data_IF_694811335187
#
_entry.id   IF_694811335187
#
_cell.length_a   1.000
_cell.length_b   1.000
_cell.length_c   1.000
_cell.angle_alpha   90.00
_cell.angle_beta   90.00
_cell.angle_gamma   90.00
#
_symmetry.space_group_name_H-M   'P 1'
#
loop_
_entity.id
_entity.type
_entity.pdbx_description
1 polymer ?
#
# COMPACT_ATOMS: atom_id res chain seq x y z
N UNK A 1 -3.86 -42.64 18.63
CA UNK A 1 -3.86 -42.76 17.35
C UNK A 1 -2.62 -41.57 17.07
N UNK A 2 -1.43 -42.48 16.44
CA UNK A 2 -0.44 -41.26 16.19
C UNK A 2 -0.58 -40.24 14.61
N UNK A 3 -0.39 -39.22 14.74
CA UNK A 3 -0.56 -38.76 13.22
C UNK A 3 -1.33 -36.94 12.95
N UNK A 4 -0.09 -36.53 13.99
CA UNK A 4 0.93 -35.89 12.37
C UNK A 4 0.07 -35.12 11.43
N UNK A 5 0.07 -33.90 11.54
CA UNK A 5 0.39 -32.56 10.82
C UNK A 5 0.47 -31.12 11.31
N UNK A 6 0.95 -31.12 11.92
CA UNK A 6 1.64 -29.47 11.93
C UNK A 6 2.26 -28.93 11.04
N UNK A 7 1.26 -28.75 9.67
CA UNK A 7 1.57 -28.53 8.11
C UNK A 7 0.87 -27.05 7.99
N UNK A 8 2.40 -25.81 7.90
CA UNK A 8 2.26 -24.81 8.38
C UNK A 8 1.24 -23.78 8.29
N UNK A 9 1.00 -23.11 8.74
CA UNK A 9 -0.60 -22.25 8.40
C UNK A 9 -0.11 -21.44 7.56
N UNK A 10 0.09 -21.27 6.19
CA UNK A 10 0.27 -20.60 5.03
C UNK A 10 -1.15 -19.14 5.26
N UNK A 11 -0.99 -18.06 5.09
CA UNK A 11 -2.00 -16.75 5.36
C UNK A 11 -1.84 -16.50 3.76
N UNK A 12 -2.55 -16.33 3.28
CA UNK A 12 -2.78 -15.62 2.05
C UNK A 12 -3.65 -14.37 1.35
N UNK A 13 -2.95 -13.20 0.58
CA UNK A 13 -3.79 -12.47 0.57
C UNK A 13 -4.40 -12.72 -0.47
N UNK A 14 -5.73 -12.16 -0.60
CA UNK A 14 -6.44 -12.14 -2.54
C UNK A 14 -7.37 -10.83 -2.53
N UNK A 15 -6.95 -10.46 -3.56
CA UNK A 15 -7.74 -9.19 -3.89
C UNK A 15 -8.74 -9.33 -4.88
N UNK A 16 -10.34 -8.41 -4.48
CA UNK A 16 -11.28 -8.91 -5.47
C UNK A 16 -11.36 -7.58 -5.74
N UNK A 17 -12.25 -7.97 -6.57
CA UNK A 17 -12.71 -6.39 -7.71
C UNK A 17 -14.04 -6.15 -7.52
N UNK A 18 -14.70 -5.12 -7.89
CA UNK A 18 -15.70 -4.97 -7.89
C UNK A 18 -16.94 -5.72 -8.61
N UNK A 19 -16.13 -6.47 -9.02
CA UNK A 19 -16.49 -7.58 -10.24
C UNK A 19 -17.37 -8.68 -9.78
N UNK A 20 -16.26 -9.19 -8.37
CA UNK A 20 -15.92 -10.37 -7.56
C UNK A 20 -14.93 -11.41 -8.01
N UNK A 21 -13.85 -11.05 -9.30
CA UNK A 21 -13.09 -11.44 -9.81
C UNK A 21 -11.61 -11.05 -8.80
N UNK A 22 -11.57 -12.52 -8.40
CA UNK A 22 -9.82 -13.02 -7.17
C UNK A 22 -8.67 -12.75 -7.91
N UNK A 23 -7.77 -12.09 -7.21
CA UNK A 23 -6.30 -12.34 -8.16
C UNK A 23 -5.34 -12.57 -6.58
N UNK A 24 -4.69 -13.72 -6.63
CA UNK A 24 -3.45 -13.69 -5.48
C UNK A 24 -3.25 -12.93 -5.64
N UNK A 25 -2.76 -12.63 -4.16
CA UNK A 25 -1.52 -11.63 -3.56
C UNK A 25 -0.45 -11.37 -4.56
N UNK A 26 0.32 -12.81 -4.60
CA UNK A 26 1.78 -12.99 -5.30
C UNK A 26 1.46 -12.61 -6.75
N UNK A 27 0.27 -12.28 -7.32
CA UNK A 27 0.07 -11.55 -9.17
C UNK A 27 0.39 -10.34 -9.14
N UNK A 28 0.63 -9.77 -7.98
CA UNK A 28 0.29 -8.35 -7.97
C UNK A 28 2.10 -7.98 -7.94
N UNK A 29 1.78 -6.54 -8.98
CA UNK A 29 3.29 -5.82 -9.55
C UNK A 29 3.68 -5.00 -8.18
N UNK A 30 5.13 -5.20 -8.49
CA UNK A 30 5.98 -4.34 -7.18
C UNK A 30 5.50 -2.64 -6.93
N UNK A 31 4.35 -2.09 -8.04
CA UNK A 31 3.73 -0.58 -7.43
C UNK A 31 2.57 -0.74 -6.89
N UNK A 32 1.69 -2.16 -7.34
CA UNK A 32 0.26 -2.17 -6.46
C UNK A 32 0.53 -2.78 -5.14
N UNK A 33 1.84 -3.50 -4.85
CA UNK A 33 2.57 -3.52 -3.50
C UNK A 33 2.65 -2.88 -2.48
N UNK A 34 3.19 -1.83 -3.21
CA UNK A 34 4.10 -0.30 -2.80
C UNK A 34 2.71 0.47 -2.51
N UNK A 35 1.54 0.52 -3.60
CA UNK A 35 0.20 1.61 -3.32
C UNK A 35 -0.06 0.90 -2.23
N UNK A 36 -0.46 -0.34 -2.10
CA UNK A 36 -1.23 -0.84 -1.17
C UNK A 36 -0.60 -0.92 0.43
N UNK A 37 1.01 -1.03 0.30
CA UNK A 37 1.43 -1.09 1.76
C UNK A 37 1.47 1.10 2.16
N UNK A 38 1.30 1.67 0.95
CA UNK A 38 1.81 3.05 1.97
C UNK A 38 -0.22 3.52 2.43
N UNK A 39 -0.83 3.22 1.21
CA UNK A 39 -2.22 3.83 1.97
C UNK A 39 -2.65 3.09 3.21
N UNK A 40 -2.42 1.58 3.36
CA UNK A 40 -2.28 0.52 4.62
C UNK A 40 -1.55 1.76 5.76
N UNK A 41 -0.53 2.25 5.20
CA UNK A 41 0.33 2.71 6.41
C UNK A 41 -0.38 4.26 6.64
N UNK A 42 -0.56 5.04 5.71
CA UNK A 42 -1.40 6.35 5.99
C UNK A 42 -2.63 5.85 6.46
N UNK A 43 -3.44 5.19 6.75
CA UNK A 43 -4.84 5.45 7.26
C UNK A 43 -4.80 4.28 8.24
N UNK A 44 -4.25 3.81 8.54
CA UNK A 44 -3.81 2.40 10.17
C UNK A 44 -3.58 3.43 10.93
N UNK A 45 -2.52 4.52 10.42
CA UNK A 45 -1.23 5.42 11.45
C UNK A 45 -2.79 5.99 12.27
N UNK A 46 -1.96 6.72 13.76
CA UNK A 46 -2.88 7.42 14.64
C UNK A 46 -2.26 8.81 14.79
N UNK A 47 -1.55 9.15 14.40
CA UNK A 47 -0.35 10.07 14.51
C UNK A 47 -0.77 11.21 13.80
N UNK A 48 -0.69 12.54 13.81
CA UNK A 48 -1.07 13.90 12.68
C UNK A 48 0.08 14.23 12.03
N UNK A 49 1.06 12.72 11.91
CA UNK A 49 2.25 13.72 11.40
C UNK A 49 3.12 11.78 10.26
N UNK A 50 3.02 12.17 9.48
CA UNK A 50 3.82 11.16 8.45
C UNK A 50 5.08 11.87 8.16
N UNK A 51 5.65 10.70 7.45
CA UNK A 51 7.11 11.20 6.48
C UNK A 51 7.32 10.18 5.93
N UNK A 52 7.51 10.46 4.46
CA UNK A 52 7.23 9.30 3.40
C UNK A 52 8.00 9.61 2.44
N UNK A 53 9.19 8.76 2.19
CA UNK A 53 10.60 8.62 1.57
C UNK A 53 10.01 8.19 0.16
N UNK A 54 10.50 8.59 -1.11
CA UNK A 54 10.60 8.10 -2.61
C UNK A 54 9.08 7.56 -2.20
N UNK A 55 8.13 8.08 -2.69
CA UNK A 55 6.75 7.31 -2.99
C UNK A 55 6.55 7.20 -4.22
N UNK A 56 7.23 7.64 -5.53
CA UNK A 56 7.20 7.74 -7.03
C UNK A 56 8.06 6.29 -7.26
N UNK A 57 8.88 5.58 -6.46
CA UNK A 57 9.59 4.76 -6.19
C UNK A 57 8.68 3.39 -6.71
N UNK A 58 8.67 2.49 -7.91
CA UNK A 58 8.12 1.50 -8.29
C UNK A 58 6.53 1.83 -8.57
N UNK A 59 6.05 3.08 -8.64
CA UNK A 59 4.87 3.63 -8.53
C UNK A 59 4.76 4.43 -10.20
N UNK A 60 3.42 4.13 -11.19
CA UNK A 60 3.42 4.84 -12.64
C UNK A 60 3.35 6.27 -12.14
N UNK A 61 3.42 7.13 -12.96
CA UNK A 61 3.98 8.77 -12.69
C UNK A 61 2.16 9.05 -12.14
N UNK A 62 1.19 8.51 -12.96
CA UNK A 62 -0.39 9.01 -12.68
C UNK A 62 -0.74 8.53 -11.41
N UNK A 63 -0.46 7.36 -10.37
CA UNK A 63 -0.35 6.70 -9.17
C UNK A 63 0.17 7.89 -8.42
N UNK A 64 1.24 8.38 -8.98
CA UNK A 64 2.02 8.99 -7.66
C UNK A 64 1.04 10.80 -7.48
N UNK A 65 0.92 10.85 -8.91
CA UNK A 65 -0.22 12.44 -9.01
C UNK A 65 -1.30 12.27 -7.83
N UNK A 66 -2.12 10.93 -8.14
CA UNK A 66 -2.95 10.33 -7.08
C UNK A 66 -2.36 10.30 -5.63
N UNK A 67 -1.72 9.98 -5.29
CA UNK A 67 -0.99 9.95 -3.95
C UNK A 67 -1.36 10.82 -3.43
N UNK A 68 -0.18 12.14 -4.01
CA UNK A 68 0.23 13.55 -4.04
C UNK A 68 -1.57 14.33 -3.04
N UNK A 69 -2.64 14.12 -4.28
CA UNK A 69 -3.74 14.30 -4.33
C UNK A 69 -4.06 14.03 -2.71
N UNK A 70 -4.34 13.00 -2.35
CA UNK A 70 -4.73 11.66 -1.34
C UNK A 70 -3.95 12.73 -0.30
N UNK A 71 -2.82 13.07 -0.15
CA UNK A 71 -1.87 12.98 0.92
C UNK A 71 -2.34 14.52 1.51
N UNK A 72 -2.51 15.65 0.65
CA UNK A 72 -2.67 16.74 0.38
C UNK A 72 -4.39 16.73 1.60
N UNK A 73 -5.21 16.07 1.05
CA UNK A 73 -6.60 15.93 1.69
C UNK A 73 -6.58 15.07 3.39
N UNK A 74 -5.94 14.06 3.46
CA UNK A 74 -5.82 13.20 4.50
C UNK A 74 -4.74 14.16 5.37
N UNK A 75 -3.97 14.75 5.26
CA UNK A 75 -3.35 15.49 5.93
C UNK A 75 -3.50 16.68 5.94
N UNK A 76 -4.83 17.69 5.54
CA UNK A 76 -5.25 19.02 5.43
C UNK A 76 -5.04 19.51 6.41
N UNK A 77 -5.46 18.75 8.16
CA UNK A 77 -4.88 19.56 9.38
C UNK A 77 -4.03 18.65 10.35
N UNK A 78 -3.20 17.88 9.19
CA UNK A 78 -1.86 17.38 10.00
C UNK A 78 -0.58 17.62 9.61
N UNK A 79 0.55 17.08 9.52
CA UNK A 79 1.75 17.25 8.75
C UNK A 79 2.04 15.80 8.33
N UNK A 80 2.64 16.32 6.59
CA UNK A 80 2.93 15.02 5.81
C UNK A 80 3.97 15.93 5.19
N UNK A 81 5.24 15.19 5.42
CA UNK A 81 6.58 15.08 5.08
C UNK A 81 7.05 14.24 3.84
N UNK A 82 7.16 14.90 2.73
CA UNK A 82 7.77 13.82 1.41
C UNK A 82 9.04 14.05 1.11
N UNK A 83 9.95 13.07 0.34
CA UNK A 83 11.10 13.21 -0.36
C UNK A 83 10.71 13.07 -1.43
N UNK A 84 11.49 13.02 -1.96
CA UNK A 84 11.25 12.88 -3.92
C UNK A 84 12.38 12.92 -4.61
N UNK A 85 12.70 11.63 -5.17
CA UNK A 85 14.12 11.92 -6.54
C UNK A 85 13.49 12.39 -7.92
N UNK A 86 11.76 12.39 -8.12
CA UNK A 86 11.66 12.87 -9.17
C UNK A 86 11.21 14.22 -9.29
N UNK A 87 11.66 15.14 -10.20
CA UNK A 87 11.48 15.60 -11.07
C UNK A 87 9.82 16.69 -10.78
N UNK A 88 9.16 15.36 -10.74
CA UNK A 88 7.34 15.90 -10.68
C UNK A 88 6.30 16.28 -9.36
#
# INVERSE_FOLDING_TARGET
GIGAATEGMVRKVVLTDSRGVEFPGVSLSDGTVKALALLVGIFAQRSSTAIIEEPENFLHPWACQTMVELLRDRFKDAVCILTSHSET
#
